data_IF_652268307519
#
_entry.id   IF_652268307519
#
_cell.length_a   1.000
_cell.length_b   1.000
_cell.length_c   1.000
_cell.angle_alpha   90.00
_cell.angle_beta   90.00
_cell.angle_gamma   90.00
#
_symmetry.space_group_name_H-M   'P 1'
#
loop_
_entity.id
_entity.type
_entity.pdbx_description
1 polymer ?
#
# COMPACT_ATOMS: atom_id res chain seq x y z
N UNK A 1 -5.28 18.83 -45.29
CA UNK A 1 -6.52 19.45 -44.61
C UNK A 1 -7.51 17.59 -44.36
N UNK A 2 -7.47 17.75 -43.55
CA UNK A 2 -8.51 16.39 -42.56
C UNK A 2 -9.60 16.31 -43.38
N UNK A 3 -10.06 16.43 -44.12
CA UNK A 3 -11.56 15.90 -44.58
C UNK A 3 -12.15 15.05 -43.47
N UNK A 4 -12.89 15.53 -42.35
CA UNK A 4 -13.68 14.13 -41.70
C UNK A 4 -14.63 13.59 -42.57
N UNK A 5 -14.61 12.68 -42.77
CA UNK A 5 -15.91 11.89 -43.50
C UNK A 5 -17.03 11.34 -42.40
N UNK A 6 -17.84 11.21 -43.17
CA UNK A 6 -19.13 10.55 -41.85
C UNK A 6 -18.63 9.55 -41.11
N UNK A 7 -18.00 8.39 -42.31
CA UNK A 7 -17.20 7.28 -41.88
C UNK A 7 -16.61 7.62 -40.54
N UNK A 8 -15.51 8.17 -40.49
CA UNK A 8 -14.83 8.54 -39.45
C UNK A 8 -15.38 9.08 -38.02
N UNK A 9 -16.39 9.81 -38.25
CA UNK A 9 -17.06 10.00 -36.62
C UNK A 9 -17.83 8.78 -36.64
N UNK A 10 -18.50 8.05 -37.53
CA UNK A 10 -19.19 6.77 -37.05
C UNK A 10 -18.22 5.62 -36.55
N UNK A 11 -17.45 4.96 -36.96
CA UNK A 11 -16.25 4.95 -35.88
C UNK A 11 -15.46 5.06 -34.87
N UNK A 12 -15.44 6.70 -34.88
CA UNK A 12 -15.00 7.44 -33.54
C UNK A 12 -16.20 7.31 -32.70
N UNK A 13 -17.58 7.42 -32.91
CA UNK A 13 -18.25 7.41 -31.98
C UNK A 13 -18.66 5.95 -31.47
N UNK A 14 -18.57 4.90 -32.10
CA UNK A 14 -18.85 3.33 -31.58
C UNK A 14 -17.46 2.88 -30.89
N UNK A 15 -15.99 3.27 -31.24
CA UNK A 15 -14.75 2.85 -30.22
C UNK A 15 -15.18 3.83 -29.15
N UNK A 16 -15.30 5.09 -28.99
CA UNK A 16 -15.44 6.03 -28.09
C UNK A 16 -16.15 5.36 -27.04
N UNK A 17 -17.50 5.38 -27.35
CA UNK A 17 -18.69 3.98 -26.46
C UNK A 17 -18.20 3.08 -25.91
N UNK A 18 -17.34 2.05 -26.53
CA UNK A 18 -17.34 0.96 -26.23
C UNK A 18 -15.98 1.22 -24.96
N UNK A 19 -15.07 2.22 -25.32
CA UNK A 19 -13.89 2.26 -24.26
C UNK A 19 -14.15 3.11 -23.11
N UNK A 20 -15.12 3.72 -23.24
CA UNK A 20 -15.57 4.17 -22.24
C UNK A 20 -16.25 3.30 -21.24
N UNK A 21 -16.76 2.01 -21.89
CA UNK A 21 -17.56 1.16 -21.21
C UNK A 21 -16.31 0.07 -20.96
N UNK A 22 -15.52 -0.56 -21.86
CA UNK A 22 -14.51 -1.42 -21.32
C UNK A 22 -13.50 -0.64 -20.08
N UNK A 23 -13.09 0.41 -19.91
CA UNK A 23 -12.49 1.52 -19.23
C UNK A 23 -13.07 1.09 -17.92
N UNK A 24 -13.83 1.38 -17.60
CA UNK A 24 -14.93 1.23 -16.39
C UNK A 24 -14.79 -0.30 -15.77
N UNK A 25 -14.91 -1.18 -16.62
CA UNK A 25 -14.20 -2.86 -16.67
C UNK A 25 -13.21 -2.85 -15.98
N UNK A 26 -12.45 -2.39 -17.01
CA UNK A 26 -10.88 -2.57 -16.87
C UNK A 26 -10.41 -2.07 -15.34
N UNK A 27 -10.89 -0.81 -15.16
CA UNK A 27 -10.61 -0.60 -13.54
C UNK A 27 -11.30 -0.91 -12.43
N UNK A 28 -12.56 -1.55 -12.94
CA UNK A 28 -13.14 -2.03 -11.77
C UNK A 28 -12.35 -3.75 -11.20
N UNK A 29 -11.79 -4.27 -12.27
CA UNK A 29 -11.20 -5.45 -12.01
C UNK A 29 -9.77 -5.67 -11.36
N UNK A 30 -9.20 -4.26 -12.43
CA UNK A 30 -7.96 -3.46 -11.39
C UNK A 30 -8.17 -3.59 -9.99
N UNK A 31 -8.65 -2.55 -9.79
CA UNK A 31 -9.14 -2.53 -8.30
C UNK A 31 -9.85 -3.44 -7.02
N UNK A 32 -10.40 -4.23 -7.60
CA UNK A 32 -11.10 -5.61 -6.53
C UNK A 32 -9.34 -6.41 -6.65
N UNK A 33 -8.44 -6.62 -8.12
CA UNK A 33 -7.18 -7.05 -7.66
C UNK A 33 -6.38 -6.36 -6.97
N UNK A 34 -6.26 -4.99 -6.68
CA UNK A 34 -5.80 -4.68 -5.58
C UNK A 34 -6.17 -4.16 -4.28
N UNK A 35 -7.71 -4.20 -4.17
CA UNK A 35 -8.67 -4.23 -3.07
C UNK A 35 -7.44 -5.86 -1.80
N UNK A 36 -7.60 -6.96 -2.87
CA UNK A 36 -7.20 -8.20 -2.48
C UNK A 36 -5.65 -7.96 -1.29
N UNK A 37 -4.74 -6.82 -2.07
CA UNK A 37 -3.99 -6.96 -1.32
C UNK A 37 -3.61 -6.10 0.09
N UNK A 38 -4.56 -5.20 -0.22
CA UNK A 38 -4.68 -4.32 1.12
C UNK A 38 -5.82 -4.65 2.35
N UNK A 39 -6.55 -5.78 1.96
CA UNK A 39 -7.61 -6.52 2.51
C UNK A 39 -7.46 -6.78 4.14
N UNK A 40 -6.06 -6.82 4.45
CA UNK A 40 -5.56 -7.09 6.05
C UNK A 40 -5.53 -5.80 6.42
N UNK A 41 -5.09 -4.77 5.96
CA UNK A 41 -5.04 -3.13 6.17
C UNK A 41 -6.07 -2.68 6.77
N UNK A 42 -7.68 -3.50 5.62
CA UNK A 42 -9.03 -2.58 5.96
C UNK A 42 -9.69 -2.98 6.93
N UNK A 43 -9.23 -4.51 7.30
CA UNK A 43 -10.25 -5.50 8.07
C UNK A 43 -9.87 -5.31 9.54
N UNK A 44 -10.57 -5.40 10.32
CA UNK A 44 -10.43 -5.07 11.66
C UNK A 44 -9.96 -3.83 12.76
N UNK A 45 -9.41 -3.04 11.73
CA UNK A 45 -9.27 -1.22 12.14
C UNK A 45 -9.94 -0.64 12.42
N UNK A 46 -11.26 -1.04 12.46
CA UNK A 46 -12.49 0.25 13.15
C UNK A 46 -12.57 1.79 11.93
N UNK A 47 -12.41 1.06 11.20
CA UNK A 47 -12.16 2.36 9.67
C UNK A 47 -13.70 3.27 10.01
N UNK A 48 -13.71 4.79 9.81
CA UNK A 48 -14.47 5.35 9.32
C UNK A 48 -14.69 5.30 7.56
N UNK A 49 -16.45 5.61 7.84
CA UNK A 49 -16.60 4.98 5.99
C UNK A 49 -15.99 6.10 5.36
N UNK A 50 -16.21 7.65 5.87
CA UNK A 50 -14.81 8.67 5.54
C UNK A 50 -13.87 8.37 4.78
N UNK A 51 -12.73 7.59 5.54
CA UNK A 51 -11.72 7.02 5.21
C UNK A 51 -11.25 6.17 4.36
N UNK A 52 -12.65 4.90 3.89
CA UNK A 52 -12.72 3.87 3.58
C UNK A 52 -13.08 4.60 1.96
N UNK A 53 -14.26 5.22 1.97
CA UNK A 53 -14.00 6.16 0.45
C UNK A 53 -12.80 7.06 -0.03
N UNK A 54 -11.98 7.65 0.77
CA UNK A 54 -10.86 8.15 0.35
C UNK A 54 -9.98 7.16 -0.11
N UNK A 55 -9.55 6.70 0.57
CA UNK A 55 -8.72 5.31 -0.19
C UNK A 55 -9.04 4.91 -1.01
N UNK A 56 -10.24 4.11 -1.65
CA UNK A 56 -10.98 3.71 -2.37
C UNK A 56 -10.79 4.89 -3.88
N UNK A 57 -10.69 6.44 -3.63
CA UNK A 57 -10.61 7.25 -4.07
C UNK A 57 -9.42 7.57 -4.74
N UNK A 58 -8.30 7.66 -4.08
CA UNK A 58 -6.94 7.42 -4.29
C UNK A 58 -6.65 6.16 -5.10
N UNK A 59 -6.93 5.15 -4.58
CA UNK A 59 -6.46 3.62 -5.03
C UNK A 59 -7.11 3.70 -6.81
N UNK A 60 -8.35 4.17 -6.76
CA UNK A 60 -8.95 4.16 -7.95
C UNK A 60 -7.82 5.57 -9.22
N UNK A 61 -7.84 6.54 -8.33
CA UNK A 61 -6.73 7.43 -9.47
C UNK A 61 -5.28 6.87 -9.72
N UNK A 62 -4.78 5.86 -8.63
CA UNK A 62 -3.61 5.39 -9.03
C UNK A 62 -3.27 4.56 -10.00
N UNK A 63 -4.78 3.56 -10.00
CA UNK A 63 -5.09 2.54 -11.09
C UNK A 63 -5.25 3.39 -12.61
N UNK A 64 -5.79 4.18 -12.73
CA UNK A 64 -5.96 4.99 -14.19
C UNK A 64 -4.91 4.91 -15.39
N UNK A 65 -3.72 4.84 -14.96
CA UNK A 65 -2.75 4.90 -16.26
C UNK A 65 -2.34 3.74 -16.46
N UNK A 66 -2.55 2.28 -15.36
CA UNK A 66 -2.63 0.87 -15.61
C UNK A 66 -3.59 0.75 -16.82
N UNK A 67 -5.07 1.13 -16.27
CA UNK A 67 -6.63 0.47 -16.94
C UNK A 67 -6.53 1.26 -18.47
N UNK A 68 -6.13 2.20 -18.77
CA UNK A 68 -5.97 2.86 -19.87
C UNK A 68 -5.37 2.06 -21.12
N UNK A 69 -3.97 1.45 -20.93
CA UNK A 69 -4.20 0.48 -21.96
C UNK A 69 -4.64 -0.61 -22.53
N UNK A 70 -5.41 -1.11 -21.34
CA UNK A 70 -5.77 -2.29 -21.21
C UNK A 70 -7.67 -2.33 -22.20
N UNK A 71 -7.81 -0.66 -21.56
CA UNK A 71 -9.40 -0.54 -21.94
C UNK A 71 -9.03 -0.16 -23.64
N UNK A 72 -7.85 0.45 -23.85
CA UNK A 72 -8.02 0.66 -25.21
C UNK A 72 -7.82 -0.62 -26.22
N UNK A 73 -7.21 -1.33 -25.91
CA UNK A 73 -6.66 -2.92 -26.79
C UNK A 73 -7.91 -3.98 -26.46
N UNK A 74 -8.72 -3.53 -25.11
CA UNK A 74 -9.86 -4.22 -25.66
C UNK A 74 -11.29 -3.66 -25.90
N UNK A 75 -11.16 -2.13 -26.40
CA UNK A 75 -12.35 -1.27 -26.88
C UNK A 75 -11.87 -1.76 -28.31
N UNK A 76 -10.77 -1.33 -28.75
CA UNK A 76 -10.68 -1.35 -30.10
C UNK A 76 -10.81 -2.99 -30.71
N UNK A 77 -10.51 -3.95 -30.08
CA UNK A 77 -10.84 -5.26 -30.48
C UNK A 77 -12.27 -5.53 -30.46
N UNK A 78 -12.99 -5.07 -29.96
CA UNK A 78 -14.52 -5.45 -29.90
C UNK A 78 -15.04 -4.11 -31.13
N UNK A 79 -14.29 -3.19 -31.04
CA UNK A 79 -14.75 -2.34 -31.89
C UNK A 79 -14.57 -3.17 -33.87
N UNK A 80 -13.58 -3.28 -33.67
CA UNK A 80 -13.28 -4.00 -35.05
C UNK A 80 -13.78 -5.24 -35.47
N UNK A 81 -14.40 -5.93 -34.18
CA UNK A 81 -14.96 -7.54 -33.97
C UNK A 81 -16.28 -7.38 -34.83
N UNK A 82 -16.97 -6.26 -34.21
CA UNK A 82 -18.42 -5.43 -34.10
C UNK A 82 -18.86 -5.71 -35.65
N UNK A 83 -17.29 -4.68 -36.27
CA UNK A 83 -17.40 -4.37 -37.89
C UNK A 83 -17.52 -5.69 -38.74
N UNK A 84 -16.74 -6.50 -38.15
CA UNK A 84 -15.91 -7.68 -38.85
C UNK A 84 -17.05 -8.40 -38.72
N UNK A 85 -18.10 -8.71 -38.00
CA UNK A 85 -19.40 -9.66 -37.73
C UNK A 85 -20.63 -8.86 -38.44
N UNK A 86 -20.66 -7.63 -38.59
CA UNK A 86 -21.82 -7.04 -39.45
C UNK A 86 -21.86 -6.79 -40.82
N UNK A 87 -20.38 -7.52 -41.33
CA UNK A 87 -19.93 -7.39 -42.20
C UNK A 87 -19.63 -5.45 -42.87
N UNK A 88 -19.81 -4.92 -42.04
CA UNK A 88 -19.58 -3.47 -42.33
C UNK A 88 -18.34 -3.36 -43.13
N UNK A 89 -17.04 -3.93 -42.23
CA UNK A 89 -16.17 -3.96 -42.45
C UNK A 89 -15.49 -4.22 -44.26
N UNK A 90 -16.33 -5.37 -44.40
CA UNK A 90 -16.33 -5.76 -45.86
C UNK A 90 -16.74 -4.84 -46.84
N UNK A 91 -18.08 -4.09 -46.74
CA UNK A 91 -18.16 -3.33 -47.46
C UNK A 91 -17.34 -1.94 -47.64
N UNK A 92 -17.14 -1.94 -46.15
CA UNK A 92 -15.93 -0.49 -46.29
C UNK A 92 -14.52 -0.88 -47.61
N UNK A 93 -14.28 -2.19 -47.57
CA UNK A 93 -13.01 -2.97 -48.24
C UNK A 93 -14.15 -2.76 -49.68
N UNK A 94 -14.88 -3.62 -49.73
CA UNK A 94 -15.48 -3.87 -51.43
C UNK A 94 -15.89 -1.96 -52.19
N UNK A 95 -15.73 -1.08 -51.11
CA UNK A 95 -15.84 0.85 -51.45
C UNK A 95 -14.51 1.13 -51.98
N UNK A 96 -13.55 0.00 -51.50
CA UNK A 96 -12.17 0.90 -52.30
C UNK A 96 -11.55 1.17 -51.15
N UNK A 97 -11.90 1.24 -49.60
CA UNK A 97 -10.75 2.09 -48.19
C UNK A 97 -10.24 1.10 -48.03
N UNK A 98 -8.85 1.46 -47.91
CA UNK A 98 -8.41 0.58 -47.28
C UNK A 98 -8.48 -0.11 -45.59
N UNK A 99 -7.62 -0.61 -45.08
CA UNK A 99 -8.21 -1.24 -43.36
C UNK A 99 -7.18 0.28 -42.58
N UNK A 100 -6.27 0.65 -43.42
CA UNK A 100 -5.18 1.47 -42.46
C UNK A 100 -6.25 2.69 -42.84
N UNK A 101 -6.98 3.48 -43.29
CA UNK A 101 -7.74 4.42 -43.87
C UNK A 101 -8.89 4.26 -42.96
N UNK A 102 -9.85 3.10 -42.81
CA UNK A 102 -10.72 2.81 -41.50
C UNK A 102 -10.03 3.30 -40.37
N UNK A 103 -8.98 2.74 -39.47
CA UNK A 103 -7.76 2.59 -38.53
C UNK A 103 -7.70 3.91 -38.50
N UNK A 104 -7.65 5.19 -39.39
CA UNK A 104 -7.50 6.43 -39.18
C UNK A 104 -8.01 7.11 -38.22
N UNK A 105 -9.09 7.56 -37.94
CA UNK A 105 -9.95 8.12 -36.61
C UNK A 105 -9.59 7.45 -34.91
N UNK A 106 -9.89 5.94 -34.75
CA UNK A 106 -8.98 5.89 -33.78
C UNK A 106 -7.72 5.93 -33.24
N UNK A 107 -6.47 5.67 -34.16
CA UNK A 107 -5.22 6.44 -33.80
C UNK A 107 -5.44 7.38 -33.34
N UNK A 108 -5.83 8.66 -33.96
CA UNK A 108 -6.19 9.71 -33.96
C UNK A 108 -6.92 10.38 -32.37
N UNK A 109 -7.45 9.29 -32.13
CA UNK A 109 -7.94 9.02 -30.73
C UNK A 109 -7.25 8.97 -29.61
N UNK A 110 -6.48 7.53 -29.68
CA UNK A 110 -5.26 6.99 -29.37
C UNK A 110 -4.59 7.46 -28.87
N UNK A 111 -3.87 8.88 -29.66
CA UNK A 111 -2.97 9.56 -29.36
C UNK A 111 -3.46 10.70 -28.36
N UNK A 112 -4.47 11.30 -28.48
CA UNK A 112 -5.04 12.45 -27.41
C UNK A 112 -5.35 11.58 -26.41
N UNK A 113 -5.81 10.42 -26.29
CA UNK A 113 -5.63 9.34 -24.89
C UNK A 113 -4.01 9.46 -24.23
N UNK A 114 -3.17 9.38 -24.84
CA UNK A 114 -2.13 9.00 -24.97
C UNK A 114 -1.31 10.47 -24.35
N UNK A 115 -1.48 11.56 -24.85
CA UNK A 115 -1.18 12.59 -24.14
C UNK A 115 -2.27 12.97 -22.92
N UNK A 116 -3.43 13.11 -23.25
CA UNK A 116 -4.06 12.87 -21.74
C UNK A 116 -3.59 11.89 -20.77
N UNK A 117 -3.32 10.90 -20.91
CA UNK A 117 -2.40 10.07 -19.77
C UNK A 117 -1.26 10.39 -19.53
N UNK A 118 -0.43 10.93 -20.47
CA UNK A 118 0.61 11.45 -20.00
C UNK A 118 0.57 12.74 -19.08
N UNK A 119 0.13 13.33 -19.27
CA UNK A 119 -0.91 14.52 -18.27
C UNK A 119 -0.97 13.95 -16.87
N UNK A 120 -1.64 12.97 -17.13
CA UNK A 120 -2.33 12.69 -15.55
C UNK A 120 -1.28 12.05 -15.02
N UNK A 121 -0.48 11.40 -15.62
CA UNK A 121 0.56 10.52 -14.59
C UNK A 121 1.86 11.89 -14.45
N UNK A 122 1.87 12.86 -14.47
CA UNK A 122 3.20 13.73 -14.49
C UNK A 122 2.27 14.74 -13.62
N UNK A 123 1.12 14.61 -13.47
CA UNK A 123 0.19 15.68 -12.48
C UNK A 123 -0.51 15.28 -11.10
N UNK A 124 -1.27 14.19 -11.68
CA UNK A 124 -2.31 13.67 -11.07
C UNK A 124 -1.64 12.40 -10.49
N UNK A 125 -1.16 11.59 -10.73
CA UNK A 125 -0.46 10.74 -10.34
C UNK A 125 0.77 10.71 -9.28
N UNK A 126 1.25 11.49 -9.15
CA UNK A 126 2.04 11.95 -8.25
C UNK A 126 1.61 12.25 -6.77
N UNK A 127 0.38 12.84 -6.64
CA UNK A 127 -0.04 13.41 -5.87
C UNK A 127 -1.18 12.46 -5.29
N UNK A 128 -1.46 11.76 -6.07
CA UNK A 128 -2.57 10.50 -5.80
C UNK A 128 -1.72 9.49 -5.10
N UNK A 129 -0.42 9.47 -5.71
CA UNK A 129 0.09 8.26 -4.96
C UNK A 129 0.88 8.69 -3.50
N UNK A 130 1.29 10.03 -3.47
CA UNK A 130 1.69 10.47 -2.28
C UNK A 130 0.22 10.61 -1.07
N UNK A 131 -0.73 11.12 -1.68
CA UNK A 131 -1.88 10.99 -0.77
C UNK A 131 -2.52 9.42 -0.21
N UNK A 132 -2.20 8.48 -0.94
CA UNK A 132 -2.41 7.32 -0.97
C UNK A 132 -1.21 6.69 0.11
N UNK A 133 -0.33 6.94 -0.08
CA UNK A 133 0.77 6.20 0.92
C UNK A 133 0.48 7.45 2.33
N UNK A 134 0.41 8.24 2.13
CA UNK A 134 0.00 8.90 3.80
C UNK A 134 -1.37 8.47 4.43
N UNK A 135 -2.30 8.16 3.80
CA UNK A 135 -3.47 7.48 4.08
C UNK A 135 -3.37 6.30 4.79
N UNK A 136 -2.57 5.46 4.34
CA UNK A 136 -1.96 4.16 4.49
C UNK A 136 -1.39 3.98 5.31
N UNK A 137 -0.24 4.65 5.71
CA UNK A 137 0.30 5.12 6.69
C UNK A 137 -0.41 5.83 8.11
N UNK A 138 -1.39 6.45 7.84
CA UNK A 138 -1.82 6.93 9.05
C UNK A 138 -2.98 5.64 9.32
N UNK A 139 -3.22 4.95 7.97
CA UNK A 139 -4.16 3.72 8.83
C UNK A 139 -3.52 2.61 9.53
N UNK A 140 -1.96 2.36 9.36
CA UNK A 140 -1.30 1.65 10.23
C UNK A 140 -1.07 1.81 11.48
N UNK A 141 -0.62 3.78 11.64
CA UNK A 141 -0.69 4.26 12.87
C UNK A 141 -1.68 4.35 13.77
N UNK A 142 -2.74 4.16 13.07
CA UNK A 142 -4.16 3.72 14.11
C UNK A 142 -4.41 2.90 15.28
N UNK A 143 -4.05 1.43 14.91
CA UNK A 143 -3.86 0.72 15.46
C UNK A 143 -2.46 -0.25 15.13
N UNK A 144 -1.19 -0.22 15.76
CA UNK A 144 0.12 -0.55 16.19
C UNK A 144 -0.20 -1.66 16.98
N UNK A 145 -1.25 -1.81 17.77
CA UNK A 145 -1.76 -2.96 18.53
C UNK A 145 -1.92 -4.56 17.53
N UNK A 146 -2.63 -4.15 16.93
CA UNK A 146 -2.73 -4.91 15.06
C UNK A 146 -2.47 -5.90 14.16
N UNK A 147 -0.83 -4.95 14.36
CA UNK A 147 0.33 -5.52 13.19
C UNK A 147 1.23 -6.56 13.67
N UNK A 148 0.68 -7.06 15.08
CA UNK A 148 1.85 -8.05 15.62
C UNK A 148 1.16 -9.22 15.64
N UNK A 149 1.89 -10.10 14.30
CA UNK A 149 1.37 -11.69 13.62
C UNK A 149 1.61 -12.62 14.75
N UNK A 150 0.27 -13.54 14.83
CA UNK A 150 0.22 -14.70 15.82
C UNK A 150 1.40 -15.52 15.53
N UNK A 151 1.64 -16.44 16.46
CA UNK A 151 3.49 -17.49 16.17
C UNK A 151 4.53 -17.16 15.38
N UNK A 152 4.88 -15.74 15.12
CA UNK A 152 5.99 -15.63 14.51
C UNK A 152 6.64 -14.43 15.47
N UNK A 153 8.07 -14.15 15.17
CA UNK A 153 8.57 -13.12 15.77
C UNK A 153 8.34 -11.79 15.61
N UNK A 154 8.39 -10.67 15.53
CA UNK A 154 7.91 -9.06 14.91
C UNK A 154 9.34 -8.34 15.57
N UNK A 155 9.63 -8.06 14.78
CA UNK A 155 10.77 -7.38 14.66
C UNK A 155 10.86 -5.54 14.33
N UNK A 156 9.40 -5.46 13.79
CA UNK A 156 9.28 -4.06 14.15
C UNK A 156 9.10 -2.71 15.00
N UNK A 157 9.58 -3.63 16.16
CA UNK A 157 9.98 -2.52 17.31
C UNK A 157 11.72 -2.47 17.33
N UNK A 158 11.93 -1.15 17.38
CA UNK A 158 13.80 -0.88 17.49
C UNK A 158 14.24 -1.16 18.73
N UNK A 159 15.13 -2.53 18.64
CA UNK A 159 15.99 -3.44 19.88
C UNK A 159 14.74 -4.24 20.41
N UNK A 160 13.98 -4.83 20.13
CA UNK A 160 12.99 -5.39 20.60
C UNK A 160 12.47 -6.69 19.72
N UNK A 161 12.81 -7.84 19.71
CA UNK A 161 11.79 -9.04 19.00
C UNK A 161 10.72 -9.59 19.63
N UNK A 162 9.71 -9.38 19.49
CA UNK A 162 8.23 -9.89 20.14
C UNK A 162 7.41 -10.82 19.49
N UNK A 163 7.21 -11.87 20.15
CA UNK A 163 6.59 -13.41 19.89
C UNK A 163 5.57 -12.91 20.71
N UNK A 164 4.21 -13.59 20.11
CA UNK A 164 3.18 -13.62 20.85
C UNK A 164 2.19 -14.80 20.35
N UNK A 165 1.92 -15.90 20.98
CA UNK A 165 1.54 -17.04 20.74
C UNK A 165 0.12 -17.17 20.43
N UNK A 166 -0.62 -16.00 20.95
CA UNK A 166 -2.19 -15.89 20.25
C UNK A 166 -2.53 -14.36 20.77
N UNK A 167 -3.60 -14.35 19.72
CA UNK A 167 -3.87 -12.72 20.19
C UNK A 167 -5.42 -12.70 20.24
N UNK A 168 -5.92 -11.80 21.28
CA UNK A 168 -7.39 -11.91 21.17
C UNK A 168 -8.11 -10.16 20.31
N UNK A 169 -8.33 -10.54 19.58
CA UNK A 169 -8.76 -9.12 18.32
C UNK A 169 -10.29 -8.17 19.03
N UNK A 170 -10.54 -8.77 20.06
CA UNK A 170 -11.61 -7.94 20.72
C UNK A 170 -11.05 -7.39 21.90
N UNK A 171 -10.59 -8.06 22.55
CA UNK A 171 -9.97 -7.49 23.73
C UNK A 171 -8.54 -6.97 23.53
N UNK A 172 -8.06 -6.81 22.92
CA UNK A 172 -6.48 -6.72 22.25
C UNK A 172 -5.65 -7.43 23.27
N UNK A 173 -5.62 -8.24 24.03
CA UNK A 173 -5.35 -8.85 24.87
C UNK A 173 -4.07 -9.76 23.84
N UNK A 174 -2.79 -10.61 24.74
CA UNK A 174 -2.01 -10.81 24.23
C UNK A 174 -1.30 -11.72 24.79
N UNK A 175 -1.45 -13.21 24.30
CA UNK A 175 -1.14 -14.06 25.46
C UNK A 175 0.01 -15.01 24.42
N UNK A 176 0.73 -16.11 26.03
CA UNK A 176 1.99 -16.13 25.64
C UNK A 176 2.87 -14.96 24.64
N UNK A 177 3.34 -14.24 25.68
CA UNK A 177 4.41 -13.50 24.92
C UNK A 177 5.90 -13.50 25.38
N UNK A 178 6.46 -13.48 24.50
CA UNK A 178 8.04 -13.34 24.86
C UNK A 178 8.53 -12.46 24.28
N UNK A 179 9.28 -11.86 24.43
CA UNK A 179 9.99 -10.62 24.19
C UNK A 179 11.77 -10.72 24.32
N UNK A 180 12.53 -10.74 23.19
CA UNK A 180 13.80 -9.77 23.32
C UNK A 180 14.60 -8.95 23.16
N UNK A 181 15.33 -8.23 24.00
CA UNK A 181 15.41 -7.28 24.24
C UNK A 181 17.09 -7.28 23.90
N UNK A 182 17.57 -6.68 22.46
CA UNK A 182 18.59 -6.34 22.00
C UNK A 182 19.59 -5.58 22.76
N UNK A 183 20.71 -5.49 22.75
CA UNK A 183 21.59 -4.42 22.80
C UNK A 183 21.96 -3.68 21.90
N UNK A 184 22.75 -2.92 21.06
CA UNK A 184 23.47 -2.86 20.07
C UNK A 184 24.30 -3.37 19.51
N UNK A 185 25.15 -4.31 20.43
CA UNK A 185 26.06 -5.30 20.16
C UNK A 185 25.54 -6.63 19.79
N UNK A 186 24.16 -6.60 19.24
CA UNK A 186 23.35 -8.11 18.72
C UNK A 186 23.18 -8.85 19.62
N UNK A 187 23.75 -8.83 21.09
CA UNK A 187 23.87 -9.82 22.16
C UNK A 187 22.39 -9.17 22.81
N UNK A 188 21.92 -10.94 23.18
CA UNK A 188 20.50 -10.69 24.35
C UNK A 188 20.71 -9.93 25.53
N UNK A 189 20.51 -9.07 25.67
CA UNK A 189 20.66 -7.88 26.78
C UNK A 189 19.53 -8.89 28.04
N UNK A 190 18.39 -9.15 27.49
CA UNK A 190 16.91 -9.40 28.38
C UNK A 190 16.31 -10.27 27.46
N UNK A 191 15.89 -11.66 28.10
CA UNK A 191 14.50 -12.10 27.92
C UNK A 191 13.45 -12.53 28.54
N UNK A 192 12.27 -11.36 28.40
CA UNK A 192 10.97 -11.28 29.53
C UNK A 192 9.60 -12.38 28.70
N UNK A 193 9.16 -13.14 29.75
CA UNK A 193 8.52 -14.25 29.05
C UNK A 193 7.25 -13.46 30.12
N UNK A 194 6.39 -14.05 29.70
CA UNK A 194 4.51 -13.05 29.98
C UNK A 194 3.50 -14.13 29.45
N UNK A 195 2.91 -14.49 30.89
CA UNK A 195 1.07 -15.49 30.30
C UNK A 195 0.21 -14.91 29.62
N UNK A 196 -0.06 -13.44 29.96
CA UNK A 196 -0.63 -12.40 29.26
C UNK A 196 0.12 -10.87 28.99
N UNK A 197 -0.01 -10.19 28.17
CA UNK A 197 0.36 -8.97 28.01
C UNK A 197 -0.87 -8.34 27.16
N UNK A 198 -0.72 -6.64 27.33
CA UNK A 198 -1.53 -5.83 26.90
C UNK A 198 -1.08 -4.65 26.42
N UNK A 199 -0.92 -4.54 25.38
CA UNK A 199 -0.26 -3.05 24.45
C UNK A 199 -1.37 -1.74 24.18
N UNK A 200 -1.09 -0.75 24.56
CA UNK A 200 -1.54 0.45 23.94
C UNK A 200 -0.92 1.46 23.58
N UNK A 201 -1.27 1.91 22.77
CA UNK A 201 -0.59 3.14 22.59
C UNK A 201 -0.57 4.53 23.58
N UNK A 202 0.08 5.00 23.77
CA UNK A 202 0.34 6.53 24.49
C UNK A 202 -0.32 7.35 23.74
N UNK A 203 -1.27 8.37 24.48
CA UNK A 203 -2.37 9.24 24.16
C UNK A 203 -1.41 10.36 23.12
N UNK A 204 0.04 10.50 22.96
CA UNK A 204 1.17 11.33 22.50
C UNK A 204 1.49 10.28 21.27
N UNK A 205 1.27 9.28 20.52
CA UNK A 205 1.45 7.93 19.57
C UNK A 205 2.96 7.96 19.33
N UNK A 206 3.72 8.53 19.94
CA UNK A 206 5.18 8.27 20.50
C UNK A 206 5.60 7.03 21.09
N UNK A 207 5.47 6.92 21.97
CA UNK A 207 5.31 5.44 22.88
C UNK A 207 3.99 4.13 22.57
N UNK A 208 4.23 3.13 23.19
CA UNK A 208 3.98 1.86 22.90
C UNK A 208 3.82 1.34 24.22
N UNK A 209 2.83 1.58 25.12
CA UNK A 209 2.75 0.77 26.36
C UNK A 209 2.71 -0.47 26.57
N UNK A 210 3.26 -1.56 26.33
CA UNK A 210 2.85 -2.43 27.04
C UNK A 210 2.66 -3.21 28.60
N UNK A 211 1.94 -3.44 28.73
CA UNK A 211 1.45 -4.02 29.80
C UNK A 211 1.73 -5.51 30.52
N UNK A 212 2.73 -6.40 31.04
CA UNK A 212 2.84 -7.46 30.93
C UNK A 212 2.39 -8.39 32.74
N UNK A 213 1.31 -8.98 32.36
CA UNK A 213 1.03 -10.19 33.44
C UNK A 213 1.26 -10.97 33.47
N UNK A 214 1.84 -11.75 35.31
CA UNK A 214 2.35 -12.89 35.41
C UNK A 214 3.46 -13.20 34.31
N UNK A 215 4.81 -12.88 34.92
CA UNK A 215 5.64 -13.50 34.15
C UNK A 215 7.17 -12.86 34.49
N UNK A 216 8.67 -13.85 33.92
CA UNK A 216 9.43 -13.87 34.06
C UNK A 216 10.64 -12.90 33.50
N UNK A 217 11.38 -12.15 33.89
CA UNK A 217 12.50 -11.68 33.54
C UNK A 217 14.18 -12.21 33.94
N UNK A 218 14.57 -12.39 32.72
CA UNK A 218 16.04 -12.78 32.34
C UNK A 218 16.54 -11.86 32.03
N UNK A 219 17.86 -11.50 32.58
CA UNK A 219 18.63 -10.39 32.25
C UNK A 219 20.03 -10.87 32.37
N UNK A 220 20.72 -10.26 30.59
CA UNK A 220 21.99 -10.37 31.43
C UNK A 220 23.23 -9.84 31.72
N UNK A 221 23.80 -10.14 33.06
CA UNK A 221 24.54 -8.69 33.67
C UNK A 221 25.98 -8.95 33.40
N UNK A 222 26.69 -9.17 32.11
CA UNK A 222 27.86 -9.34 31.21
C UNK A 222 28.38 -8.17 31.15
N UNK A 223 27.82 -7.14 32.08
CA UNK A 223 28.40 -5.86 31.60
C UNK A 223 29.19 -5.32 33.31
N UNK A 224 29.01 -6.13 34.20
CA UNK A 224 29.92 -5.94 35.28
C UNK A 224 30.63 -7.16 35.44
N UNK A 225 32.07 -6.23 35.06
CA UNK A 225 32.90 -7.50 35.03
C UNK A 225 33.08 -7.95 36.45
N UNK A 226 32.33 -8.93 37.04
CA UNK A 226 33.20 -9.98 37.99
C UNK A 226 34.59 -10.86 37.69
N UNK A 227 35.31 -10.45 37.93
CA UNK A 227 36.14 -11.22 37.81
C UNK A 227 36.24 -12.55 38.26
N UNK A 228 36.74 -14.03 37.30
CA UNK A 228 37.02 -15.05 37.99
C UNK A 228 35.68 -16.43 38.46
N UNK A 229 34.82 -16.35 37.13
CA UNK A 229 34.17 -17.36 37.39
C UNK A 229 34.10 -17.76 36.05
N UNK A 230 33.29 -19.45 36.31
CA UNK A 230 32.81 -19.88 34.37
C UNK A 230 31.39 -19.56 34.36
N UNK A 231 30.78 -18.72 35.47
CA UNK A 231 28.94 -18.64 34.94
C UNK A 231 28.86 -17.09 34.96
N UNK A 232 28.06 -17.33 33.94
CA UNK A 232 27.59 -16.03 33.66
C UNK A 232 26.33 -15.35 34.25
N UNK A 233 26.83 -14.36 35.03
CA UNK A 233 25.64 -14.15 36.01
C UNK A 233 24.35 -13.63 35.17
N UNK A 234 23.78 -14.11 35.80
CA UNK A 234 22.18 -13.73 35.34
C UNK A 234 21.31 -13.58 36.22
N UNK A 235 20.63 -12.29 35.88
CA UNK A 235 19.04 -11.88 37.32
C UNK A 235 17.96 -12.36 36.53
N UNK A 236 17.53 -13.15 37.66
CA UNK A 236 16.10 -13.83 37.12
C UNK A 236 14.96 -12.73 38.11
N UNK A 237 13.89 -12.21 37.55
CA UNK A 237 13.03 -11.62 38.81
C UNK A 237 11.62 -11.92 38.00
N UNK A 238 10.66 -12.34 38.65
CA UNK A 238 9.77 -12.82 38.76
C UNK A 238 8.43 -11.44 38.51
N UNK A 239 7.60 -11.26 38.10
CA UNK A 239 6.95 -10.22 38.37
C UNK A 239 5.34 -10.81 38.05
N UNK A 240 4.19 -10.13 39.29
CA UNK A 240 2.48 -9.91 38.66
C UNK A 240 2.37 -9.07 37.82
N UNK A 241 2.82 -7.98 37.40
CA UNK A 241 2.63 -6.95 36.65
C UNK A 241 3.94 -6.28 36.31
N UNK A 242 3.87 -5.88 34.94
CA UNK A 242 5.14 -4.56 34.60
C UNK A 242 5.02 -4.27 33.28
N UNK A 243 4.99 -2.82 33.78
CA UNK A 243 5.03 -2.06 32.59
C UNK A 243 5.98 -1.75 31.85
N UNK A 244 6.13 -1.54 30.57
CA UNK A 244 7.32 -1.75 29.57
C UNK A 244 6.95 -0.41 28.68
N UNK A 245 7.53 0.34 28.87
CA UNK A 245 7.26 2.06 27.50
C UNK A 245 8.15 1.40 26.47
N UNK A 246 8.27 1.48 25.59
CA UNK A 246 8.34 0.62 23.73
C UNK A 246 8.90 2.08 23.30
N UNK A 247 9.81 2.48 23.12
CA UNK A 247 10.10 3.64 22.23
C UNK A 247 9.82 3.06 20.50
N UNK A 248 8.39 3.36 19.94
CA UNK A 248 8.25 3.74 19.01
C UNK A 248 8.73 4.54 17.78
N UNK A 249 9.80 4.30 17.07
CA UNK A 249 10.02 5.53 16.20
C UNK A 249 9.14 5.36 15.20
N UNK A 250 8.05 6.37 15.35
CA UNK A 250 7.03 6.86 14.54
C UNK A 250 7.74 7.87 13.50
N UNK A 251 9.20 7.76 13.54
CA UNK A 251 9.74 9.14 12.88
C UNK A 251 10.19 8.77 11.34
N UNK A 252 9.18 7.88 10.50
CA UNK A 252 8.84 8.92 9.24
C UNK A 252 8.13 9.66 9.52
N UNK A 253 9.20 10.94 9.56
CA UNK A 253 8.69 12.38 9.50
C UNK A 253 8.14 12.90 8.71
N UNK A 254 6.54 13.48 8.79
CA UNK A 254 5.98 13.92 7.50
C UNK A 254 6.97 14.85 6.84
N UNK A 255 8.14 15.37 7.48
CA UNK A 255 9.47 16.17 7.63
C UNK A 255 9.97 15.93 6.18
N UNK A 256 10.39 14.35 6.41
CA UNK A 256 11.56 13.44 5.76
C UNK A 256 10.80 13.13 4.12
N UNK A 257 9.58 13.01 4.17
CA UNK A 257 8.67 12.57 3.20
C UNK A 257 8.26 13.85 2.36
N UNK A 258 8.54 15.44 3.12
CA UNK A 258 8.36 17.14 2.97
C UNK A 258 9.85 17.17 2.10
N UNK A 259 10.98 17.06 3.13
CA UNK A 259 12.39 16.98 2.36
C UNK A 259 13.12 15.86 0.76
N UNK A 260 12.26 14.58 1.09
CA UNK A 260 12.24 13.97 0.05
C UNK A 260 11.70 14.24 -1.14
N UNK A 261 10.55 14.98 -1.41
CA UNK A 261 9.63 15.59 -2.15
C UNK A 261 10.56 17.06 -2.43
N UNK A 262 11.18 17.87 -1.81
CA UNK A 262 11.90 19.15 -1.64
C UNK A 262 13.42 18.72 -2.86
N UNK A 263 14.00 17.85 -2.08
CA UNK A 263 15.16 17.32 -2.89
C UNK A 263 14.53 16.83 -4.27
N UNK A 264 13.39 16.57 -4.61
CA UNK A 264 13.09 15.79 -6.06
C UNK A 264 12.92 17.35 -7.13
N UNK A 265 12.37 18.17 -6.36
CA UNK A 265 12.69 19.63 -6.87
C UNK A 265 13.52 20.11 -7.02
N UNK A 266 14.69 19.88 -6.84
CA UNK A 266 15.85 20.50 -6.30
C UNK A 266 16.64 19.46 -7.88
N UNK A 267 16.50 18.55 -7.85
CA UNK A 267 17.15 17.41 -8.73
C UNK A 267 16.56 17.98 -9.99
N UNK A 268 15.10 18.46 -10.22
CA UNK A 268 14.54 18.83 -11.34
C UNK A 268 14.70 19.90 -11.84
N UNK A 269 15.39 21.30 -10.95
CA UNK A 269 16.26 22.68 -11.22
C UNK A 269 17.01 22.22 -11.72
N UNK A 270 17.94 21.65 -10.96
CA UNK A 270 19.31 21.25 -11.73
C UNK A 270 19.73 20.66 -12.68
N UNK A 271 18.65 19.47 -13.63
CA UNK A 271 19.05 18.70 -14.64
C UNK A 271 19.01 19.54 -16.25
N UNK A 272 20.27 20.23 -16.37
CA UNK A 272 20.25 21.03 -17.76
C UNK A 272 19.50 21.12 -18.75
#
# INVERSE_FOLDING_TARGET
MFRIRKLDKFIARQFGLLFVGTFFICQFILMMQFLWKYIDDLIGKGLSMDVLAQFFWYMSLMLVPQALPLAILLSSLIAFGNLGESSELTAIKAAGISLMQAFRPLIVIVIFIAFGSFYFQNVIGPNANMSFSRLLLSMKQKSPELEIPEGVFYDGIPGCNLYVQKKDLETGKLYGVMIYKMTDSYEDAAIILADSGMLQSTAEKKHLLLTLYSGEWFENMKSQQVMRGTSVPYRRETFVKKTILLDFDSDFNVADASALSNNWKECKANSP
#
